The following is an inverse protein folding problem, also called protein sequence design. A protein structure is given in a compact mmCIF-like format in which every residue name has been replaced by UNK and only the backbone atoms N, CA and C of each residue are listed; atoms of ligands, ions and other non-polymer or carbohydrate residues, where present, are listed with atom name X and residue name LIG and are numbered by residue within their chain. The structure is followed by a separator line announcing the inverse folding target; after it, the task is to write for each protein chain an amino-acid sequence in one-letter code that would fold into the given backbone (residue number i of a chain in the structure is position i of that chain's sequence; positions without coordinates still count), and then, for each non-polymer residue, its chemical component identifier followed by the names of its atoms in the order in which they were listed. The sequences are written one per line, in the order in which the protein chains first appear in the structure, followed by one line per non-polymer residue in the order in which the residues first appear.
data_IF_110706391847
#
_entry.id   IF_110706391847
#
_cell.length_a   1.000
_cell.length_b   1.000
_cell.length_c   1.000
_cell.angle_alpha   90.00
_cell.angle_beta   90.00
_cell.angle_gamma   90.00
#
_symmetry.space_group_name_H-M   'P 1'
#
loop_
_entity.id
_entity.type
_entity.pdbx_description
1 polymer ?
#
# COMPACT_ATOMS: atom_id res chain seq x y z
N UNK A 1 21.80 -19.91 15.41
CA UNK A 1 21.10 -18.77 14.99
C UNK A 1 20.02 -18.02 15.13
N UNK A 2 20.06 -17.08 15.58
CA UNK A 2 18.83 -16.56 16.29
C UNK A 2 17.94 -16.05 15.21
N UNK A 3 16.78 -16.62 14.96
CA UNK A 3 16.14 -16.45 13.72
C UNK A 3 14.89 -14.73 14.05
N UNK A 4 15.35 -13.93 13.38
CA UNK A 4 14.70 -12.31 13.77
C UNK A 4 13.51 -12.18 14.15
N UNK A 5 12.73 -11.86 15.27
CA UNK A 5 11.18 -11.16 15.74
C UNK A 5 10.71 -10.63 14.33
N UNK A 6 10.94 -10.41 12.86
CA UNK A 6 10.64 -10.25 12.10
C UNK A 6 10.27 -11.61 10.96
N UNK A 7 10.97 -12.45 10.89
CA UNK A 7 11.03 -13.41 10.09
C UNK A 7 10.32 -14.61 10.91
N UNK A 8 9.89 -14.58 12.19
CA UNK A 8 8.53 -15.53 13.41
C UNK A 8 7.62 -15.03 12.79
N UNK A 9 7.25 -13.52 12.81
CA UNK A 9 6.10 -12.62 12.41
C UNK A 9 5.51 -13.18 11.26
N UNK A 10 6.43 -13.21 10.31
CA UNK A 10 6.24 -13.64 8.57
C UNK A 10 5.74 -15.06 8.72
N UNK A 11 6.42 -15.86 9.08
CA UNK A 11 6.11 -17.26 9.30
C UNK A 11 5.11 -17.58 9.72
N UNK A 12 4.25 -16.87 10.84
CA UNK A 12 2.60 -16.98 11.73
C UNK A 12 1.83 -16.58 10.79
N UNK A 13 2.52 -15.23 10.13
CA UNK A 13 1.09 -14.80 9.11
C UNK A 13 1.11 -15.39 7.94
N UNK A 14 1.83 -15.92 7.43
CA UNK A 14 2.00 -17.16 6.53
C UNK A 14 1.09 -18.68 6.65
N UNK A 15 1.38 -19.19 7.62
CA UNK A 15 0.76 -20.42 7.93
C UNK A 15 -0.75 -20.31 7.35
N UNK A 16 -1.54 -19.25 7.67
CA UNK A 16 -2.86 -19.93 7.29
C UNK A 16 -2.70 -19.59 5.52
N UNK A 17 -2.02 -19.43 4.92
CA UNK A 17 -2.26 -18.99 3.58
C UNK A 17 -1.52 -20.05 2.49
N UNK A 18 -1.79 -20.31 1.29
CA UNK A 18 -1.27 -21.04 0.66
C UNK A 18 0.18 -20.95 0.44
N UNK A 19 0.72 -19.96 0.73
CA UNK A 19 2.30 -19.67 0.42
C UNK A 19 3.01 -20.19 1.63
N UNK A 20 2.70 -21.00 3.03
CA UNK A 20 3.33 -20.93 3.85
C UNK A 20 4.26 -22.45 3.38
N UNK A 21 3.41 -23.35 2.81
CA UNK A 21 4.07 -24.87 2.36
C UNK A 21 5.19 -24.60 1.10
N UNK A 22 5.36 -23.40 0.42
CA UNK A 22 5.75 -22.80 -0.87
C UNK A 22 6.40 -21.89 -0.41
N UNK A 23 6.73 -21.36 0.55
CA UNK A 23 7.80 -20.58 1.09
C UNK A 23 8.91 -21.14 2.71
N UNK A 24 9.13 -22.26 1.93
CA UNK A 24 9.69 -22.98 3.31
C UNK A 24 11.55 -22.69 3.73
N UNK A 25 11.83 -22.25 2.19
CA UNK A 25 13.60 -22.05 2.35
C UNK A 25 13.64 -20.54 2.88
N UNK A 26 14.94 -20.50 3.25
CA UNK A 26 15.84 -19.77 4.16
C UNK A 26 15.77 -18.38 3.16
N UNK A 27 16.03 -18.23 1.25
CA UNK A 27 16.48 -17.22 1.20
C UNK A 27 14.96 -16.67 0.27
N UNK A 28 13.77 -17.38 0.16
CA UNK A 28 12.63 -16.41 -0.14
C UNK A 28 12.18 -16.01 1.17
N UNK A 29 12.41 -16.27 2.40
CA UNK A 29 11.97 -15.48 3.60
C UNK A 29 12.97 -14.36 3.59
N UNK A 30 14.14 -14.82 3.55
CA UNK A 30 15.48 -13.53 3.65
C UNK A 30 14.51 -12.62 2.38
N UNK A 31 13.76 -12.85 1.12
CA UNK A 31 13.81 -11.84 0.45
C UNK A 31 12.02 -10.67 0.63
N UNK A 32 11.51 -11.64 1.23
CA UNK A 32 10.05 -11.32 1.77
C UNK A 32 10.47 -10.19 3.02
N UNK A 33 11.58 -10.52 3.90
CA UNK A 33 11.97 -9.95 5.62
C UNK A 33 12.83 -8.58 5.09
N UNK A 34 13.51 -8.62 3.83
CA UNK A 34 14.26 -7.04 3.74
C UNK A 34 13.57 -6.43 2.38
N UNK A 35 12.66 -6.69 1.94
CA UNK A 35 11.70 -6.32 1.33
C UNK A 35 9.66 -5.49 1.75
N UNK A 36 9.25 -6.27 2.81
CA UNK A 36 8.57 -6.18 3.66
C UNK A 36 8.57 -4.94 4.79
N UNK A 37 8.27 -4.04 5.04
CA UNK A 37 8.09 -3.02 6.17
C UNK A 37 7.33 -3.68 7.31
N UNK A 38 8.07 -3.15 8.29
CA UNK A 38 7.51 -3.79 10.00
C UNK A 38 6.15 -3.26 10.18
N UNK A 39 5.70 -2.45 9.43
CA UNK A 39 4.20 -1.84 9.35
C UNK A 39 3.16 -2.82 8.98
N UNK A 40 3.94 -3.87 7.61
CA UNK A 40 3.09 -4.36 6.54
C UNK A 40 3.12 -5.65 7.26
N UNK A 41 1.40 -6.12 7.17
CA UNK A 41 1.23 -7.53 7.23
C UNK A 41 0.54 -8.47 5.96
N UNK A 42 0.81 -9.92 5.64
CA UNK A 42 0.09 -10.48 4.83
C UNK A 42 -0.87 -11.25 5.45
N UNK A 43 -2.24 -10.13 3.65
CA UNK A 43 -3.22 -10.55 3.67
C UNK A 43 -3.80 -11.45 2.81
N UNK A 44 -2.92 -12.06 1.85
CA UNK A 44 -3.52 -13.47 1.36
C UNK A 44 -2.14 -13.64 0.67
N UNK A 45 -2.47 -14.68 0.22
CA UNK A 45 -1.59 -15.15 -0.99
C UNK A 45 -1.48 -16.00 -1.95
N UNK A 46 -1.55 -15.80 -2.81
CA UNK A 46 -2.15 -17.20 -4.06
C UNK A 46 -0.57 -17.67 -5.34
N UNK A 47 -1.29 -19.15 -5.72
CA UNK A 47 0.00 -19.75 -6.70
C UNK A 47 -0.61 -19.27 -8.03
N UNK A 48 0.27 -19.07 -9.13
CA UNK A 48 -0.43 -19.08 -10.39
C UNK A 48 0.80 -19.15 -11.48
N UNK A 49 1.11 -18.76 -12.54
CA UNK A 49 1.50 -18.72 -12.86
C UNK A 49 1.75 -17.10 -14.03
N UNK A 50 3.00 -16.82 -14.55
CA UNK A 50 3.32 -15.28 -14.94
C UNK A 50 4.36 -16.24 -16.39
N UNK A 51 4.21 -16.01 -17.57
CA UNK A 51 4.97 -16.63 -18.37
C UNK A 51 5.17 -18.19 -18.38
N UNK A 52 4.50 -18.71 -17.96
CA UNK A 52 4.41 -19.91 -17.79
C UNK A 52 5.62 -20.86 -16.28
N UNK A 53 6.08 -19.60 -15.89
CA UNK A 53 6.73 -20.09 -14.69
C UNK A 53 5.99 -19.81 -13.83
N UNK A 54 5.91 -20.66 -12.86
CA UNK A 54 5.25 -21.22 -11.58
C UNK A 54 5.70 -19.76 -10.57
N UNK A 55 4.93 -19.06 -10.29
CA UNK A 55 4.42 -17.62 -9.22
C UNK A 55 3.85 -17.87 -7.75
N UNK A 56 4.45 -17.41 -7.07
CA UNK A 56 3.96 -17.08 -5.54
C UNK A 56 3.82 -15.92 -5.45
N UNK A 57 2.32 -15.48 -5.42
CA UNK A 57 2.18 -14.10 -5.09
C UNK A 57 1.78 -13.67 -3.77
N UNK A 58 2.27 -12.80 -3.14
CA UNK A 58 2.40 -12.77 -1.56
C UNK A 58 1.49 -11.27 -1.25
N UNK A 59 0.28 -10.88 -1.12
CA UNK A 59 -0.55 -9.78 -0.84
C UNK A 59 -0.14 -9.30 0.47
N UNK A 60 0.27 -7.84 0.85
CA UNK A 60 0.43 -7.13 1.86
C UNK A 60 -0.98 -5.98 1.96
N UNK A 61 -1.06 -5.43 2.94
CA UNK A 61 -1.77 -3.88 3.18
C UNK A 61 -0.79 -2.96 2.21
N UNK A 62 -0.25 -3.28 1.57
CA UNK A 62 0.31 -1.99 1.11
C UNK A 62 1.55 -2.47 -0.44
N UNK A 63 1.67 -3.48 -0.65
CA UNK A 63 2.37 -4.58 -1.96
C UNK A 63 1.75 -5.66 -2.00
N UNK A 64 2.23 -5.51 -3.41
CA UNK A 64 1.94 -7.08 -4.13
C UNK A 64 3.49 -7.58 -4.26
N UNK A 65 3.56 -8.62 -3.82
CA UNK A 65 5.07 -9.76 -4.55
C UNK A 65 4.84 -10.38 -4.81
N UNK A 66 5.98 -10.82 -5.95
CA UNK A 66 6.21 -11.99 -6.80
C UNK A 66 7.02 -12.79 -6.69
N UNK A 67 6.98 -14.06 -6.35
CA UNK A 67 8.51 -14.46 -5.93
C UNK A 67 8.23 -15.63 -6.95
N UNK A 68 9.49 -15.69 -8.00
CA UNK A 68 9.79 -16.66 -8.84
C UNK A 68 10.44 -18.05 -7.76
N UNK A 69 10.31 -19.01 -8.04
CA UNK A 69 10.77 -20.38 -7.42
C UNK A 69 11.82 -21.23 -8.51
N UNK A 70 13.23 -19.84 -7.83
CA UNK A 70 14.26 -20.29 -8.62
C UNK A 70 15.22 -21.71 -8.11
N UNK A 71 14.69 -23.03 -8.67
CA UNK A 71 15.24 -24.25 -8.07
C UNK A 71 16.68 -24.71 -7.81
N UNK A 72 17.47 -23.29 -8.90
CA UNK A 72 18.69 -23.26 -8.10
C UNK A 72 19.28 -21.58 -8.31
N UNK A 73 18.51 -20.49 -8.44
CA UNK A 73 18.73 -18.93 -8.60
C UNK A 73 18.61 -18.45 -7.24
N UNK A 74 19.29 -17.80 -6.85
CA UNK A 74 18.70 -16.89 -6.42
C UNK A 74 17.05 -15.98 -6.64
N UNK A 75 16.63 -16.01 -5.23
CA UNK A 75 15.14 -16.08 -5.44
C UNK A 75 14.83 -13.98 -6.15
N UNK A 76 13.88 -14.15 -6.70
CA UNK A 76 13.73 -12.86 -7.86
C UNK A 76 12.38 -12.58 -6.85
N UNK A 77 12.27 -11.09 -6.08
CA UNK A 77 10.86 -10.70 -5.89
C UNK A 77 11.30 -9.54 -6.00
N UNK A 78 9.78 -9.63 -7.33
CA UNK A 78 9.32 -7.52 -7.60
C UNK A 78 8.11 -7.73 -6.90
N UNK A 79 8.32 -6.53 -6.34
CA UNK A 79 6.98 -5.71 -5.96
C UNK A 79 6.68 -4.66 -6.81
N UNK A 80 4.97 -4.64 -6.50
CA UNK A 80 4.30 -3.43 -6.94
C UNK A 80 3.38 -2.94 -5.35
N UNK A 81 3.59 -1.87 -5.49
CA UNK A 81 2.89 -0.73 -4.44
C UNK A 81 1.70 -0.98 -5.27
N UNK A 82 0.33 -1.42 -3.92
CA UNK A 82 -0.72 -1.18 -4.28
C UNK A 82 -1.41 0.02 -4.90
N UNK A 83 -1.28 1.17 -4.29
CA UNK A 83 -1.27 2.49 -4.53
C UNK A 83 -1.13 2.54 -5.95
N UNK A 84 0.22 2.03 -6.99
CA UNK A 84 0.47 2.55 -8.25
C UNK A 84 -0.48 1.70 -9.22
N UNK A 85 -1.29 0.78 -8.92
CA UNK A 85 -2.56 0.29 -9.92
C UNK A 85 -3.25 1.00 -10.24
N UNK A 86 -3.33 1.11 -11.67
CA UNK A 86 -4.35 1.66 -12.54
C UNK A 86 -5.55 1.10 -12.43
N UNK A 87 -5.78 -0.54 -12.99
CA UNK A 87 -6.64 -0.98 -13.15
C UNK A 87 -6.29 -2.69 -12.97
N UNK A 88 -7.34 -3.05 -12.38
CA UNK A 88 -7.20 -4.45 -11.95
C UNK A 88 -8.30 -5.29 -12.46
N UNK A 89 -8.14 -6.47 -13.64
CA UNK A 89 -8.87 -6.85 -14.45
C UNK A 89 -8.86 -8.31 -13.71
N UNK A 90 -9.95 -8.99 -13.50
CA UNK A 90 -9.90 -10.33 -13.22
C UNK A 90 -11.27 -11.56 -13.89
N UNK A 91 -10.96 -12.75 -14.59
CA UNK A 91 -11.89 -13.54 -14.94
C UNK A 91 -11.61 -14.73 -14.40
N UNK A 92 -12.66 -15.24 -13.61
CA UNK A 92 -12.43 -16.70 -13.17
C UNK A 92 -13.63 -17.58 -13.77
N UNK A 93 -13.04 -18.78 -14.53
CA UNK A 93 -13.63 -19.51 -15.16
C UNK A 93 -13.85 -20.97 -14.40
N UNK A 94 -14.13 -22.31 -14.59
CA UNK A 94 -14.63 -23.00 -14.10
C UNK A 94 -13.62 -23.70 -13.07
N UNK A 95 -12.67 -23.99 -13.50
CA UNK A 95 -11.34 -24.42 -12.65
C UNK A 95 -10.26 -23.39 -12.11
N UNK A 96 -10.01 -22.30 -13.07
CA UNK A 96 -9.11 -21.54 -13.03
C UNK A 96 -9.72 -19.91 -12.91
N UNK A 97 -8.58 -19.09 -11.95
CA UNK A 97 -8.54 -17.56 -12.28
C UNK A 97 -7.37 -16.80 -13.21
N UNK A 98 -7.64 -16.13 -13.37
CA UNK A 98 -7.11 -14.85 -14.21
C UNK A 98 -7.01 -13.27 -13.30
N UNK A 99 -5.93 -12.80 -13.18
CA UNK A 99 -5.73 -11.98 -12.71
C UNK A 99 -4.99 -11.28 -13.92
N UNK A 100 -5.13 -9.45 -13.61
CA UNK A 100 -4.62 -8.89 -14.90
C UNK A 100 -4.15 -7.67 -13.75
N UNK A 101 -2.82 -6.90 -13.27
CA UNK A 101 -2.25 -6.13 -12.52
C UNK A 101 -1.91 -5.18 -13.81
N UNK A 102 -2.32 -3.40 -13.19
CA UNK A 102 -1.76 -2.56 -14.44
C UNK A 102 -1.04 -1.45 -13.45
N UNK A 103 -0.09 -0.95 -13.74
CA UNK A 103 0.23 0.33 -13.16
C UNK A 103 0.42 1.26 -14.14
N UNK A 104 -0.10 1.30 -15.20
CA UNK A 104 0.06 2.33 -16.22
C UNK A 104 0.85 1.69 -17.42
N UNK A 105 1.90 1.88 -16.68
CA UNK A 105 2.81 1.55 -17.87
C UNK A 105 3.28 0.45 -18.30
N UNK A 106 2.97 -0.79 -17.56
CA UNK A 106 2.97 -2.54 -17.42
C UNK A 106 1.81 -2.67 -17.25
N UNK A 107 1.33 -4.17 -17.46
CA UNK A 107 0.51 -5.03 -17.63
C UNK A 107 0.85 -6.85 -16.72
N UNK A 108 0.90 -6.79 -15.76
CA UNK A 108 1.26 -8.06 -15.34
C UNK A 108 0.20 -9.11 -15.11
N UNK A 109 0.18 -10.40 -15.93
CA UNK A 109 -0.72 -11.57 -16.08
C UNK A 109 -0.19 -12.59 -14.95
N UNK A 110 -1.37 -12.84 -14.21
CA UNK A 110 -1.45 -14.01 -13.27
C UNK A 110 -2.71 -14.67 -13.71
N UNK A 111 -2.06 -16.15 -14.22
CA UNK A 111 -3.36 -17.06 -14.76
C UNK A 111 -2.92 -18.38 -13.93
N UNK A 112 -3.67 -19.36 -14.34
CA UNK A 112 -3.31 -20.84 -13.93
C UNK A 112 -3.69 -20.69 -12.17
N UNK A 113 -4.60 -19.93 -11.75
CA UNK A 113 -4.61 -19.70 -10.28
C UNK A 113 -5.93 -20.35 -10.03
N UNK A 114 -5.84 -22.03 -8.92
CA UNK A 114 -7.13 -22.20 -8.45
C UNK A 114 -8.15 -21.23 -8.22
N UNK A 115 -9.24 -21.80 -8.61
CA UNK A 115 -10.93 -20.72 -8.71
C UNK A 115 -11.03 -20.11 -7.18
N UNK A 116 -10.66 -21.14 -6.17
CA UNK A 116 -11.10 -21.00 -4.52
C UNK A 116 -9.93 -19.44 -4.44
N UNK A 117 -8.87 -20.12 -4.38
CA UNK A 117 -7.81 -19.20 -3.74
C UNK A 117 -7.68 -18.09 -4.62
N UNK A 118 -8.16 -17.69 -6.06
CA UNK A 118 -8.28 -16.54 -6.78
C UNK A 118 -9.56 -15.56 -6.45
N UNK A 119 -10.47 -16.14 -6.17
CA UNK A 119 -11.55 -15.41 -5.56
C UNK A 119 -11.71 -14.55 -3.98
N UNK A 120 -10.61 -15.85 -3.41
CA UNK A 120 -10.42 -15.17 -1.77
C UNK A 120 -9.24 -14.19 -1.96
N UNK A 121 -7.98 -14.08 -2.64
CA UNK A 121 -7.30 -13.04 -3.00
C UNK A 121 -7.75 -11.98 -3.52
N UNK A 122 -8.52 -11.97 -4.61
CA UNK A 122 -9.02 -11.12 -5.11
C UNK A 122 -10.10 -10.14 -4.04
N UNK A 123 -10.96 -10.51 -3.57
CA UNK A 123 -11.30 -10.47 -2.16
C UNK A 123 -10.79 -9.73 -1.00
N UNK A 124 -9.64 -9.78 -0.81
CA UNK A 124 -8.51 -9.21 -0.07
C UNK A 124 -7.63 -8.03 -0.75
N UNK A 125 -7.55 -8.05 -1.82
CA UNK A 125 -6.57 -7.23 -2.84
C UNK A 125 -8.08 -5.89 -2.91
N UNK A 126 -9.21 -6.28 -2.82
CA UNK A 126 -10.02 -5.07 -3.23
C UNK A 126 -10.20 -4.68 -1.73
N UNK A 127 -10.00 -5.25 -0.68
CA UNK A 127 -9.97 -4.58 0.79
C UNK A 127 -8.88 -3.99 0.96
N UNK A 128 -7.71 -4.12 0.51
CA UNK A 128 -6.51 -3.78 0.55
C UNK A 128 -6.65 -2.44 -0.46
N UNK A 129 -6.99 -2.41 -1.49
CA UNK A 129 -7.29 -1.43 -2.20
C UNK A 129 -7.92 0.03 -1.54
N UNK A 130 -9.47 -0.29 -1.13
CA UNK A 130 -10.18 0.87 -0.48
C UNK A 130 -9.54 0.96 1.12
N UNK A 131 -8.86 0.38 1.61
CA UNK A 131 -8.18 0.68 2.92
C UNK A 131 -7.15 1.68 2.36
N UNK A 132 -6.71 1.60 1.45
CA UNK A 132 -5.31 2.93 0.83
C UNK A 132 -6.52 3.83 0.34
N UNK A 133 -7.26 3.81 -0.32
CA UNK A 133 -8.30 5.09 -0.59
C UNK A 133 -8.77 5.84 0.35
N UNK A 134 -9.22 5.16 1.47
CA UNK A 134 -9.80 5.53 3.08
C UNK A 134 -8.97 6.37 3.52
N UNK A 135 -7.61 5.71 3.80
CA UNK A 135 -6.38 6.60 4.41
C UNK A 135 -5.91 7.86 3.86
N UNK A 136 -6.03 7.84 2.11
CA UNK A 136 -5.81 9.06 1.68
C UNK A 136 -6.76 10.26 2.33
N UNK A 137 -8.29 9.56 2.00
CA UNK A 137 -9.21 10.62 2.36
C UNK A 137 -9.11 10.79 3.72
N UNK A 138 -8.58 10.01 4.23
CA UNK A 138 -8.23 10.94 6.10
C UNK A 138 -7.06 11.23 6.26
N UNK A 139 -6.08 11.26 5.69
CA UNK A 139 -5.32 11.91 5.53
C UNK A 139 -5.24 13.32 4.75
N UNK A 140 -6.11 13.45 3.82
CA UNK A 140 -6.59 14.90 3.46
C UNK A 140 -7.73 15.88 3.94
N UNK A 141 -8.45 15.08 4.76
CA UNK A 141 -9.10 15.37 6.42
C UNK A 141 -8.61 16.12 6.93
N UNK A 142 -7.36 15.45 7.57
CA UNK A 142 -6.60 15.61 8.56
C UNK A 142 -6.04 17.28 8.09
N UNK A 143 -5.43 16.62 6.90
CA UNK A 143 -4.14 18.25 6.61
C UNK A 143 -5.11 19.42 6.43
N UNK A 144 -7.08 19.31 5.40
CA UNK A 144 -7.44 20.21 5.68
C UNK A 144 -7.65 20.80 7.18
N UNK A 145 -7.95 20.19 8.27
CA UNK A 145 -7.98 20.52 9.36
C UNK A 145 -7.28 21.07 9.92
N UNK A 146 -5.98 20.84 9.65
CA UNK A 146 -4.53 20.95 11.19
C UNK A 146 -4.72 22.15 9.97
N UNK A 147 -4.83 22.76 8.68
CA UNK A 147 -4.44 23.85 7.91
C UNK A 147 -5.57 24.93 8.34
N UNK A 148 -6.76 24.74 8.27
CA UNK A 148 -7.83 25.13 8.95
C UNK A 148 -7.58 25.83 10.60
N UNK A 149 -6.87 24.86 11.01
CA UNK A 149 -6.57 25.39 12.58
C UNK A 149 -5.38 26.62 12.56
N UNK A 150 -4.67 26.29 11.66
CA UNK A 150 -3.06 27.07 11.32
C UNK A 150 -3.99 28.23 10.95
N UNK A 151 -4.86 28.48 10.19
CA UNK A 151 -5.30 29.67 9.65
C UNK A 151 -6.04 30.57 10.32
N UNK A 152 -6.92 29.80 11.39
CA UNK A 152 -7.00 30.95 12.25
C UNK A 152 -6.35 30.98 14.09
N UNK A 153 -5.55 30.27 14.25
CA UNK A 153 -4.55 30.90 15.22
C UNK A 153 -3.63 31.38 14.49
N UNK A 154 -3.59 32.08 13.17
CA UNK A 154 -2.51 32.77 12.70
C UNK A 154 -3.53 34.19 12.76
N UNK A 155 -4.89 34.58 12.02
CA UNK A 155 -5.70 35.25 11.95
C UNK A 155 -5.83 35.86 13.63
N UNK A 156 -5.89 34.97 14.66
CA UNK A 156 -5.89 35.34 16.05
C UNK A 156 -4.43 36.08 16.53
N UNK A 157 -3.72 35.64 16.30
CA UNK A 157 -2.14 36.15 17.03
C UNK A 157 -2.30 37.83 15.68
N UNK A 158 -2.64 37.77 14.34
CA UNK A 158 -2.72 39.07 13.38
C UNK A 158 -3.72 40.08 14.47
N UNK A 159 -4.97 40.08 14.74
CA UNK A 159 -6.11 40.14 15.50
C UNK A 159 -5.17 41.12 16.77
N UNK A 160 -4.69 40.19 17.22
CA UNK A 160 -4.19 40.31 18.60
C UNK A 160 -2.64 41.78 18.50
N UNK A 161 -2.07 41.67 17.47
CA UNK A 161 -1.25 42.42 17.07
C UNK A 161 -1.32 43.64 16.32
N UNK A 162 -2.70 43.93 15.78
CA UNK A 162 -3.80 44.96 15.19
C UNK A 162 -4.10 45.41 16.71
N UNK A 163 -5.02 44.88 17.60
CA UNK A 163 -5.11 45.59 18.81
C UNK A 163 -4.79 46.07 19.83
N UNK A 164 -3.30 45.54 19.58
CA UNK A 164 -1.93 46.04 20.68
C UNK A 164 -1.65 47.45 19.66
N UNK A 165 -1.89 47.79 18.74
CA UNK A 165 -1.33 48.57 18.23
C UNK A 165 0.40 48.77 17.77
N UNK A 166 0.31 47.28 17.13
CA UNK A 166 1.56 46.91 16.81
C UNK A 166 1.77 46.67 15.57
N UNK A 167 0.41 46.60 14.56
CA UNK A 167 0.71 46.92 13.57
C UNK A 167 -0.59 47.92 13.31
N UNK A 168 -0.68 48.18 11.78
CA UNK A 168 -1.64 48.98 11.45
C UNK A 168 -2.50 48.42 10.38
N UNK A 169 -3.29 48.93 9.89
CA UNK A 169 -4.54 48.64 9.37
C UNK A 169 -4.41 48.02 7.95
N UNK A 170 -3.10 48.81 7.52
CA UNK A 170 -2.65 48.75 6.09
C UNK A 170 -2.21 47.25 6.11
N UNK A 171 -0.97 47.13 6.85
CA UNK A 171 -0.71 45.91 7.16
C UNK A 171 -1.37 44.58 7.52
N UNK A 172 -2.53 45.06 8.41
CA UNK A 172 -3.34 43.88 9.19
C UNK A 172 -4.28 43.65 7.76
N UNK A 173 -4.69 44.45 7.06
CA UNK A 173 -5.19 43.95 5.92
C UNK A 173 -4.60 42.86 5.11
N UNK A 174 -3.59 43.47 4.84
CA UNK A 174 -2.41 42.75 3.75
C UNK A 174 -1.95 41.31 4.08
N UNK A 175 -1.78 41.27 5.59
CA UNK A 175 -1.35 39.62 5.93
C UNK A 175 -2.63 38.97 6.23
N UNK A 176 -3.75 39.37 6.26
CA UNK A 176 -5.35 38.57 6.26
C UNK A 176 -5.41 38.32 4.88
N UNK A 177 -5.17 39.59 3.99
CA UNK A 177 -5.35 38.95 2.41
C UNK A 177 -4.83 37.64 2.05
N UNK A 178 -3.17 37.85 2.41
CA UNK A 178 -2.45 36.73 2.11
C UNK A 178 -2.40 35.48 2.24
N UNK A 179 -2.84 35.63 3.90
CA UNK A 179 -2.69 34.17 4.61
C UNK A 179 -4.00 33.51 3.69
N UNK A 180 -5.65 34.24 3.88
CA UNK A 180 -6.92 33.76 3.07
C UNK A 180 -6.25 33.32 1.77
N UNK A 181 -5.80 33.87 0.75
CA UNK A 181 -5.55 33.55 -0.82
C UNK A 181 -5.17 32.59 -0.78
N UNK A 182 -3.83 32.38 0.06
CA UNK A 182 -2.64 30.64 -0.21
C UNK A 182 -3.74 29.78 0.56
N UNK A 183 -5.08 29.58 0.49
CA UNK A 183 -6.04 28.87 0.74
C UNK A 183 -6.95 28.31 -0.63
N UNK A 184 -6.69 28.88 -1.56
CA UNK A 184 -7.42 29.12 -2.67
C UNK A 184 -6.58 28.50 -3.80
#
# INVERSE_FOLDING_TARGET
MHESNQVLSLKEQLQPTAAFNLLNNTKDLDCLTKNIDESEHIAASVQGQIDNDDITVILTNKHIFFLSHGLLGNPHCDDVEIADLKNLNYSTGLAFTKIEFCNGSTTTILNAIKKEDGVQFITELNHAITNIENDRIIANKVNQTANAKFVQDELDRLTRLHDHGIINDIDFNNEKANLLFTQS
#
